data_IF_149355437320
#
_entry.id   IF_149355437320
#
_cell.length_a   1.000
_cell.length_b   1.000
_cell.length_c   1.000
_cell.angle_alpha   90.00
_cell.angle_beta   90.00
_cell.angle_gamma   90.00
#
_symmetry.space_group_name_H-M   'P 1'
#
loop_
_entity.id
_entity.type
_entity.pdbx_description
1 polymer ?
#
# COMPACT_ATOMS: atom_id res chain seq x y z
N UNK A 1 -53.03 28.16 -25.67
CA UNK A 1 -52.51 26.55 -24.61
C UNK A 1 -50.77 26.30 -25.71
N UNK A 2 -49.76 26.58 -24.66
CA UNK A 2 -48.84 25.45 -24.79
C UNK A 2 -47.75 25.78 -23.72
N UNK A 3 -47.53 24.71 -22.39
CA UNK A 3 -47.23 25.13 -21.52
C UNK A 3 -45.83 24.36 -21.83
N UNK A 4 -44.46 25.15 -21.41
CA UNK A 4 -43.19 24.66 -21.43
C UNK A 4 -42.72 24.44 -20.49
N UNK A 5 -41.97 23.05 -20.28
CA UNK A 5 -41.70 22.65 -19.28
C UNK A 5 -40.32 23.09 -18.77
N UNK A 6 -40.57 23.64 -16.83
CA UNK A 6 -39.03 23.84 -17.07
C UNK A 6 -38.64 22.58 -16.24
N UNK A 7 -37.39 22.46 -16.62
CA UNK A 7 -36.59 20.81 -16.04
C UNK A 7 -35.33 21.49 -15.39
N UNK A 8 -36.02 21.56 -14.15
CA UNK A 8 -34.58 22.50 -12.90
C UNK A 8 -33.55 20.74 -12.70
N UNK A 9 -32.97 20.70 -13.46
CA UNK A 9 -31.17 20.19 -13.27
C UNK A 9 -30.71 20.42 -11.79
N UNK A 10 -31.19 19.62 -11.11
CA UNK A 10 -30.32 19.85 -9.76
C UNK A 10 -29.25 19.19 -9.57
N UNK A 11 -28.21 19.75 -9.83
CA UNK A 11 -26.72 19.59 -9.84
C UNK A 11 -26.35 19.34 -8.22
N UNK A 12 -26.55 18.09 -8.68
CA UNK A 12 -25.48 17.15 -6.88
C UNK A 12 -24.69 17.67 -7.30
N UNK A 13 -23.87 18.51 -6.45
CA UNK A 13 -22.29 18.90 -6.15
C UNK A 13 -21.97 17.63 -5.20
N UNK A 14 -21.59 16.95 -5.59
CA UNK A 14 -20.85 16.12 -5.03
C UNK A 14 -19.76 16.73 -3.57
N UNK A 15 -19.69 16.45 -2.42
CA UNK A 15 -18.61 16.82 -1.63
C UNK A 15 -17.84 15.59 -1.47
N UNK A 16 -16.65 15.59 -2.33
CA UNK A 16 -15.21 14.90 -2.08
C UNK A 16 -15.03 14.95 -0.14
N UNK A 17 -15.44 13.82 0.96
CA UNK A 17 -15.06 13.94 1.66
C UNK A 17 -13.31 13.67 1.71
N UNK A 18 -12.62 14.45 2.00
CA UNK A 18 -11.34 14.06 2.19
C UNK A 18 -11.06 13.57 3.69
N UNK A 19 -11.71 12.38 3.54
CA UNK A 19 -11.45 11.66 4.95
C UNK A 19 -9.25 11.66 4.61
N UNK A 20 -9.08 12.13 5.91
CA UNK A 20 -7.66 11.91 6.76
C UNK A 20 -7.54 10.51 6.69
N UNK A 21 -6.85 9.48 5.92
CA UNK A 21 -6.93 8.52 6.25
C UNK A 21 -6.11 8.48 7.27
N UNK A 22 -6.73 8.06 8.69
CA UNK A 22 -6.53 7.23 9.82
C UNK A 22 -6.24 5.74 9.18
N UNK A 23 -5.20 5.10 8.70
CA UNK A 23 -5.03 4.34 8.12
C UNK A 23 -5.34 3.29 8.97
N UNK A 24 -5.93 3.37 10.53
CA UNK A 24 -6.50 1.99 11.34
C UNK A 24 -7.14 1.47 10.60
N UNK A 25 -8.04 1.68 10.11
CA UNK A 25 -9.26 0.87 9.30
C UNK A 25 -9.66 0.74 8.03
N UNK A 26 -8.63 1.07 7.20
CA UNK A 26 -8.34 0.94 5.45
C UNK A 26 -9.59 -0.19 5.46
N UNK A 27 -10.52 0.04 4.71
CA UNK A 27 -11.50 -0.98 4.29
C UNK A 27 -11.10 -1.59 2.90
N UNK A 28 -11.29 -2.80 2.50
CA UNK A 28 -10.81 -3.13 1.20
C UNK A 28 -11.11 -2.64 -0.33
N UNK A 29 -12.08 -2.05 -0.35
CA UNK A 29 -12.00 -0.94 -1.16
C UNK A 29 -11.04 0.57 -1.23
N UNK A 30 -10.25 0.70 -0.01
CA UNK A 30 -9.41 1.43 -0.24
C UNK A 30 -8.42 1.02 -0.51
N UNK A 31 -8.00 -0.24 -0.06
CA UNK A 31 -6.84 -1.15 -0.37
C UNK A 31 -7.06 -1.22 -2.20
N UNK A 32 -7.71 -1.95 -2.70
CA UNK A 32 -7.92 -2.17 -4.27
C UNK A 32 -7.80 -0.57 -4.65
N UNK A 33 -8.14 0.22 -4.39
CA UNK A 33 -8.06 1.59 -5.04
C UNK A 33 -6.84 2.52 -5.07
N UNK A 34 -6.05 2.13 -3.97
CA UNK A 34 -4.44 2.60 -3.20
C UNK A 34 -3.66 1.78 -4.47
N UNK A 35 -3.81 0.52 -4.39
CA UNK A 35 -3.38 -0.53 -5.43
C UNK A 35 -3.11 -0.24 -6.62
N UNK A 36 -4.47 0.16 -6.94
CA UNK A 36 -4.53 0.86 -8.46
C UNK A 36 -3.92 1.48 -8.94
N UNK A 37 -3.82 2.88 -7.81
CA UNK A 37 -2.96 3.97 -7.97
C UNK A 37 -1.59 3.93 -8.29
N UNK A 38 -1.16 2.95 -7.30
CA UNK A 38 0.51 2.98 -6.78
C UNK A 38 0.99 1.79 -8.48
N UNK A 39 0.53 0.39 -8.22
CA UNK A 39 0.94 -0.70 -9.25
C UNK A 39 -0.09 -0.58 -10.34
N UNK A 40 -1.36 -0.48 -10.26
CA UNK A 40 -1.78 -0.34 -11.81
C UNK A 40 -3.34 -1.42 -11.08
N UNK A 41 -4.42 -1.76 -12.26
CA UNK A 41 -5.16 -2.40 -12.24
C UNK A 41 -5.03 -3.99 -11.68
N UNK A 42 -5.91 -4.76 -11.39
CA UNK A 42 -5.28 -5.66 -11.29
C UNK A 42 -4.87 -6.82 -10.73
N UNK A 43 -4.28 -5.71 -9.43
CA UNK A 43 -3.66 -6.58 -8.18
C UNK A 43 -4.28 -6.78 -7.53
N UNK A 44 -4.49 -8.19 -6.76
CA UNK A 44 -5.20 -8.69 -5.85
C UNK A 44 -3.83 -8.66 -4.47
N UNK A 45 -4.67 -8.15 -3.13
CA UNK A 45 -4.29 -8.39 -1.38
C UNK A 45 -3.83 -9.51 -1.44
N UNK A 46 -2.42 -10.08 -1.35
CA UNK A 46 -1.65 -10.95 -0.65
C UNK A 46 -1.55 -10.76 0.71
N UNK A 47 -0.74 -9.61 1.60
CA UNK A 47 -0.35 -9.88 2.99
C UNK A 47 -0.58 -8.12 3.17
N UNK A 48 -1.10 -8.39 4.53
CA UNK A 48 -1.00 -6.82 5.29
C UNK A 48 -0.42 -7.12 6.45
N UNK A 49 0.90 -6.53 6.38
CA UNK A 49 1.62 -6.84 7.91
C UNK A 49 1.87 -5.80 8.73
N UNK A 50 0.92 -5.93 10.36
CA UNK A 50 1.15 -4.49 10.68
C UNK A 50 2.57 -4.67 11.23
N UNK A 51 2.74 -3.12 11.34
CA UNK A 51 4.45 -3.18 12.00
C UNK A 51 4.43 -2.12 12.73
N UNK A 52 5.68 -2.08 13.95
CA UNK A 52 6.48 -3.65 13.92
C UNK A 52 5.55 -4.35 14.77
N UNK A 53 6.05 -5.98 13.83
CA UNK A 53 5.22 -7.39 14.06
C UNK A 53 4.73 -7.90 15.63
N UNK A 54 3.97 -7.94 15.93
CA UNK A 54 3.80 -8.25 17.47
C UNK A 54 3.51 -7.69 18.56
N UNK A 55 3.53 -6.26 18.20
CA UNK A 55 3.22 -5.18 18.99
C UNK A 55 1.55 -4.98 18.84
N UNK A 56 1.35 -4.45 20.21
CA UNK A 56 -0.51 -3.82 20.32
C UNK A 56 -0.74 -3.37 19.11
N UNK A 57 -2.01 -3.18 18.42
CA UNK A 57 -2.47 -2.70 17.83
C UNK A 57 -2.47 -0.82 17.67
N UNK A 58 -2.49 -0.43 18.73
CA UNK A 58 -2.21 1.15 19.27
C UNK A 58 -0.80 1.63 19.34
N UNK A 59 -0.13 0.73 19.20
CA UNK A 59 1.63 1.00 18.62
C UNK A 59 2.66 0.46 17.19
N UNK A 60 0.95 0.10 16.35
CA UNK A 60 1.89 0.08 15.04
C UNK A 60 1.92 1.51 14.09
N UNK A 61 2.49 1.34 13.96
CA UNK A 61 3.86 2.35 13.35
C UNK A 61 3.43 2.69 11.92
N UNK A 62 3.10 1.69 11.25
CA UNK A 62 2.76 1.39 9.28
C UNK A 62 2.33 0.57 9.77
N UNK A 63 1.79 -0.37 8.10
CA UNK A 63 1.13 -1.68 7.63
C UNK A 63 1.81 -1.67 5.78
N UNK A 64 2.56 -3.04 6.15
CA UNK A 64 3.22 -3.45 5.03
C UNK A 64 2.16 -4.18 4.14
N UNK A 65 2.03 -3.41 2.84
CA UNK A 65 0.88 -4.47 1.97
C UNK A 65 1.53 -5.45 1.09
N UNK A 66 1.30 -6.38 0.49
CA UNK A 66 1.56 -6.68 -0.32
C UNK A 66 0.55 -7.65 -1.62
N UNK A 67 0.78 -7.24 -2.66
CA UNK A 67 -0.26 -7.67 -3.89
C UNK A 67 0.66 -8.46 -5.00
N UNK A 68 -0.63 -9.28 -5.16
CA UNK A 68 -0.15 -10.34 -6.49
C UNK A 68 -0.93 -9.41 -7.84
N UNK A 69 -0.04 -9.41 -8.48
CA UNK A 69 -0.44 -8.90 -10.20
C UNK A 69 -0.19 -10.13 -10.82
N UNK A 70 -0.76 -10.39 -12.12
CA UNK A 70 -0.36 -11.59 -13.17
C UNK A 70 0.68 -11.85 -13.28
N UNK A 71 1.59 -11.40 -13.17
CA UNK A 71 3.14 -11.43 -13.61
C UNK A 71 4.33 -10.75 -12.68
N UNK A 72 3.23 -9.79 -11.78
CA UNK A 72 4.24 -8.89 -11.20
C UNK A 72 3.86 -9.05 -9.55
N UNK A 73 5.04 -8.96 -8.75
CA UNK A 73 4.38 -8.24 -7.11
C UNK A 73 4.44 -6.99 -7.18
N UNK A 74 3.34 -6.54 -5.82
CA UNK A 74 3.56 -5.20 -5.67
C UNK A 74 3.58 -4.87 -4.16
N UNK A 75 4.39 -3.96 -3.69
CA UNK A 75 4.26 -4.08 -2.04
C UNK A 75 4.60 -2.06 -2.02
N UNK A 76 3.55 -1.69 -1.05
CA UNK A 76 3.38 -0.38 -0.43
C UNK A 76 3.44 -0.49 0.96
N UNK A 77 3.94 0.14 1.49
CA UNK A 77 4.88 0.39 3.20
C UNK A 77 3.38 1.92 3.66
N UNK A 78 2.70 1.69 4.51
CA UNK A 78 1.71 2.70 4.96
C UNK A 78 2.07 3.40 6.20
N UNK A 79 2.04 4.36 6.05
CA UNK A 79 2.76 5.22 7.31
C UNK A 79 1.40 5.53 8.08
N UNK A 80 1.43 5.03 9.63
CA UNK A 80 0.74 4.92 10.30
C UNK A 80 1.23 6.39 11.96
N UNK A 81 2.07 7.29 11.38
CA UNK A 81 2.46 7.93 12.39
C UNK A 81 2.10 9.80 12.24
N UNK A 82 1.06 9.51 11.42
CA UNK A 82 0.48 11.27 11.45
C UNK A 82 1.76 12.23 10.70
N UNK A 83 2.67 12.06 10.38
CA UNK A 83 3.37 13.31 10.09
C UNK A 83 4.80 12.01 9.01
N UNK A 84 5.47 12.96 8.02
CA UNK A 84 5.88 12.48 6.99
C UNK A 84 7.07 11.90 7.65
N UNK A 85 7.68 10.41 7.51
CA UNK A 85 8.60 9.67 7.77
C UNK A 85 9.89 9.48 6.78
N UNK A 86 10.66 9.08 6.61
CA UNK A 86 11.88 8.07 5.96
C UNK A 86 10.74 6.47 6.09
N UNK A 87 11.31 6.10 4.47
CA UNK A 87 10.55 5.21 4.35
C UNK A 87 10.72 4.34 2.91
N UNK A 88 10.93 2.95 3.21
CA UNK A 88 12.00 2.23 2.20
C UNK A 88 11.03 1.17 2.39
N UNK A 89 10.79 0.93 0.95
CA UNK A 89 10.72 -0.72 0.25
C UNK A 89 11.70 -1.25 0.05
N UNK A 90 12.06 -3.08 -0.29
CA UNK A 90 12.83 -3.20 -1.22
C UNK A 90 12.60 -4.72 -1.57
N UNK A 91 12.67 -5.24 -2.58
CA UNK A 91 12.69 -6.25 -3.34
C UNK A 91 13.52 -6.96 -4.06
N UNK A 92 14.12 -8.00 -3.84
CA UNK A 92 15.33 -8.38 -4.24
C UNK A 92 14.88 -9.81 -5.62
N UNK A 93 15.55 -10.12 -6.56
CA UNK A 93 15.53 -11.70 -6.35
C UNK A 93 16.07 -12.88 -5.67
N UNK A 94 15.84 -13.92 -5.87
CA UNK A 94 15.81 -14.92 -4.81
C UNK A 94 17.50 -14.98 -4.63
N UNK A 95 18.41 -14.46 -5.67
CA UNK A 95 19.86 -14.89 -5.30
C UNK A 95 20.14 -13.48 -4.69
N UNK A 96 19.35 -12.33 -4.50
CA UNK A 96 19.52 -10.87 -4.06
C UNK A 96 20.48 -9.77 -4.82
N UNK A 97 21.21 -10.34 -5.65
CA UNK A 97 21.52 -10.05 -6.84
C UNK A 97 21.05 -8.39 -8.01
N UNK A 98 19.69 -8.84 -7.67
CA UNK A 98 19.14 -7.50 -8.39
C UNK A 98 17.54 -7.07 -7.63
N UNK A 99 17.47 -5.90 -7.15
CA UNK A 99 16.54 -5.30 -6.43
C UNK A 99 15.96 -3.77 -6.66
N UNK A 100 14.81 -4.34 -7.02
CA UNK A 100 14.02 -2.72 -7.02
C UNK A 100 13.51 -2.18 -5.64
N UNK A 101 13.59 -0.95 -5.86
CA UNK A 101 13.29 -0.51 -3.97
C UNK A 101 12.33 0.95 -4.29
N UNK A 102 11.76 1.08 -3.30
CA UNK A 102 10.76 1.83 -3.44
C UNK A 102 9.23 1.25 -3.27
N UNK A 103 8.13 2.18 -3.23
CA UNK A 103 6.86 1.41 -3.40
C UNK A 103 6.67 1.26 -4.93
N UNK A 104 5.76 0.08 -5.31
CA UNK A 104 5.41 0.12 -6.76
C UNK A 104 5.58 -1.35 -7.30
N UNK A 105 5.39 -1.50 -8.65
CA UNK A 105 5.36 -2.89 -9.19
C UNK A 105 6.93 -3.47 -9.36
N UNK A 106 6.87 -4.39 -8.93
CA UNK A 106 8.29 -5.40 -8.99
C UNK A 106 8.00 -6.44 -10.31
N UNK A 107 9.22 -6.47 -11.00
CA UNK A 107 8.96 -7.23 -12.35
C UNK A 107 10.08 -8.74 -11.71
N UNK A 108 10.67 -8.24 -11.22
CA UNK A 108 11.75 -9.65 -10.81
C UNK A 108 10.72 -11.10 -10.43
N UNK A 109 11.41 -12.18 -10.21
CA UNK A 109 10.65 -13.57 -10.01
C UNK A 109 9.82 -13.17 -8.63
N UNK A 110 8.88 -12.67 -8.38
CA UNK A 110 8.33 -11.60 -7.03
C UNK A 110 7.80 -13.16 -6.25
N UNK A 111 7.66 -14.44 -6.91
CA UNK A 111 7.49 -15.44 -5.73
C UNK A 111 8.89 -15.73 -5.16
N UNK A 112 8.41 -15.55 -4.28
CA UNK A 112 9.20 -16.15 -3.33
C UNK A 112 10.77 -15.14 -2.68
N UNK A 113 10.00 -14.02 -3.38
CA UNK A 113 11.14 -12.85 -3.30
C UNK A 113 11.21 -11.93 -2.14
N UNK A 114 12.73 -12.04 -1.82
CA UNK A 114 12.84 -10.98 -0.45
C UNK A 114 12.55 -9.96 -0.45
N UNK A 115 11.74 -9.88 0.90
CA UNK A 115 10.98 -8.01 0.76
C UNK A 115 12.16 -7.38 2.04
N UNK A 116 12.34 -6.27 1.82
CA UNK A 116 12.49 -5.47 3.05
C UNK A 116 11.70 -4.37 3.05
N UNK A 117 11.01 -3.72 4.62
CA UNK A 117 10.53 -2.77 4.87
C UNK A 117 11.01 -1.85 5.57
N UNK A 118 11.23 -0.84 6.03
CA UNK A 118 12.05 0.05 6.62
C UNK A 118 11.33 1.54 7.19
N UNK A 119 11.05 1.57 8.37
CA UNK A 119 11.04 3.32 8.45
C UNK A 119 11.21 4.08 9.45
N UNK A 120 11.94 5.08 9.70
CA UNK A 120 12.44 5.80 10.41
C UNK A 120 12.07 7.80 10.49
N UNK A 121 12.61 8.28 11.51
CA UNK A 121 12.86 9.59 11.00
C UNK A 121 13.82 9.66 9.94
N UNK A 122 14.82 8.68 10.06
CA UNK A 122 15.86 8.58 8.92
C UNK A 122 16.47 7.09 8.48
N UNK A 123 17.01 7.43 7.52
CA UNK A 123 17.71 6.13 7.20
C UNK A 123 18.81 5.44 7.88
N UNK A 124 19.03 6.41 9.00
CA UNK A 124 19.98 6.15 10.35
C UNK A 124 19.58 5.87 11.65
N UNK A 125 18.26 6.08 11.77
CA UNK A 125 17.31 5.91 12.46
C UNK A 125 16.17 5.40 12.50
N UNK A 126 15.91 4.10 12.27
CA UNK A 126 14.88 3.30 12.53
C UNK A 126 14.08 2.46 13.06
N UNK A 127 12.56 2.64 13.07
CA UNK A 127 11.94 1.82 13.85
C UNK A 127 10.90 0.78 13.37
N UNK A 128 11.26 1.02 12.25
CA UNK A 128 11.11 -0.53 11.53
C UNK A 128 11.87 -0.82 10.65
N UNK A 129 12.71 -2.10 11.10
CA UNK A 129 13.49 -2.65 10.36
C UNK A 129 12.88 -4.13 10.07
N UNK A 130 11.82 -4.12 8.82
CA UNK A 130 11.19 -5.18 8.56
C UNK A 130 11.89 -6.53 7.27
N UNK A 131 12.26 -7.22 7.16
CA UNK A 131 12.49 -8.21 6.53
C UNK A 131 11.80 -9.71 6.56
N UNK A 132 11.51 -10.07 5.12
CA UNK A 132 10.56 -11.39 4.95
C UNK A 132 11.59 -12.13 3.90
N UNK A 133 11.47 -13.25 3.66
CA UNK A 133 12.07 -14.26 3.21
C UNK A 133 11.37 -14.48 1.81
N UNK A 134 9.92 -14.50 2.39
CA UNK A 134 9.09 -14.92 1.11
C UNK A 134 7.73 -13.51 1.55
N UNK A 135 8.33 -12.52 0.50
CA UNK A 135 7.49 -11.14 0.60
C UNK A 135 6.23 -11.44 -0.19
N UNK A 136 6.12 -12.99 -0.87
CA UNK A 136 4.88 -13.64 -1.51
C UNK A 136 4.86 -15.03 -1.41
N UNK A 137 3.82 -16.03 -1.96
CA UNK A 137 3.34 -17.04 -1.68
C UNK A 137 4.60 -17.39 -2.32
N UNK A 138 5.26 -18.65 -2.40
CA UNK A 138 5.73 -19.86 -3.32
C UNK A 138 4.85 -20.59 -3.35
N UNK A 139 4.62 -20.60 -5.02
CA UNK A 139 3.86 -22.10 -5.11
C UNK A 139 5.15 -23.04 -5.53
#
# INVERSE_FOLDING_TARGET
MKLLNIITLLSTTSLAVAGGLDTREANNADLATRAATICGSGYELNKAIPLPKGTDPKQRLGTLYTYIGKDKGCAILDNNVGKAQYMYVGVCDLNGKHCDKDSGAFSHNFACAPLVAKMGQSSKSLYIDYKDEYGWACE
#
